data_IF_294448203888
#
_entry.id   IF_294448203888
#
_cell.length_a   1.000
_cell.length_b   1.000
_cell.length_c   1.000
_cell.angle_alpha   90.00
_cell.angle_beta   90.00
_cell.angle_gamma   90.00
#
_symmetry.space_group_name_H-M   'P 1'
#
loop_
_entity.id
_entity.type
_entity.pdbx_description
1 polymer ?
#
# COMPACT_ATOMS: atom_id res chain seq x y z
N UNK A 1 -13.78 -8.60 -12.22
CA UNK A 1 -13.49 -6.96 -12.32
C UNK A 1 -12.72 -5.94 -11.66
N UNK A 2 -11.24 -5.49 -13.10
CA UNK A 2 -10.87 -4.71 -12.35
C UNK A 2 -11.03 -3.12 -12.15
N UNK A 3 -10.91 -2.68 -10.74
CA UNK A 3 -11.43 -1.16 -10.89
C UNK A 3 -10.22 -0.36 -10.98
N UNK A 4 -9.75 0.79 -11.15
CA UNK A 4 -8.93 1.75 -11.36
C UNK A 4 -9.48 2.88 -10.56
N UNK A 5 -7.93 3.34 -9.18
CA UNK A 5 -8.03 4.55 -8.67
C UNK A 5 -7.22 5.54 -8.58
N UNK A 6 -6.64 6.45 -8.94
CA UNK A 6 -6.09 7.29 -8.24
C UNK A 6 -5.74 7.68 -7.09
N UNK A 7 -4.82 7.28 -5.96
CA UNK A 7 -4.79 8.14 -4.60
C UNK A 7 -3.22 8.43 -4.36
N UNK A 8 -3.46 9.88 -3.43
CA UNK A 8 -2.16 10.12 -2.89
C UNK A 8 -2.56 9.16 -1.36
N UNK A 9 -1.24 8.29 -1.66
CA UNK A 9 -0.46 7.41 -0.51
C UNK A 9 0.01 7.67 0.30
N UNK A 10 -0.42 8.47 1.88
CA UNK A 10 0.11 9.26 2.76
C UNK A 10 0.31 8.37 4.28
N UNK A 11 1.43 7.73 4.42
CA UNK A 11 1.90 7.28 5.93
C UNK A 11 1.42 7.95 7.23
N UNK A 12 0.62 7.31 8.19
CA UNK A 12 -0.05 8.00 9.06
C UNK A 12 0.96 9.15 10.12
N UNK A 13 2.16 8.51 9.72
CA UNK A 13 3.00 8.98 11.15
C UNK A 13 3.54 10.69 10.34
N UNK A 14 3.40 10.34 9.45
CA UNK A 14 3.66 12.12 8.29
C UNK A 14 3.23 12.68 8.83
N UNK A 15 2.59 13.20 9.78
CA UNK A 15 1.97 14.41 10.07
C UNK A 15 2.37 14.44 11.52
N UNK A 16 2.88 14.35 12.16
CA UNK A 16 3.75 13.92 13.29
C UNK A 16 4.94 15.31 13.43
N UNK A 17 5.28 14.83 12.28
CA UNK A 17 6.97 16.21 12.45
C UNK A 17 6.47 17.76 12.46
N UNK A 18 5.39 18.09 12.24
CA UNK A 18 5.04 19.37 12.30
C UNK A 18 4.58 20.27 13.68
N UNK A 19 5.79 20.08 14.32
CA UNK A 19 5.59 21.43 15.12
C UNK A 19 7.00 22.05 15.79
N UNK A 20 7.11 22.86 14.68
CA UNK A 20 8.45 23.92 15.10
C UNK A 20 8.15 25.04 13.85
N UNK A 21 8.00 26.29 14.38
CA UNK A 21 7.99 27.87 13.66
C UNK A 21 9.14 28.04 12.40
N UNK A 22 8.21 28.14 11.62
CA UNK A 22 8.64 28.54 10.15
C UNK A 22 7.77 27.60 8.87
N UNK A 23 7.47 28.55 8.27
CA UNK A 23 6.34 28.29 6.96
C UNK A 23 7.42 27.55 6.09
N UNK A 24 7.42 26.57 6.18
CA UNK A 24 8.30 26.02 5.04
C UNK A 24 6.49 25.35 4.54
N UNK A 25 6.39 25.79 3.08
CA UNK A 25 5.15 25.05 2.66
C UNK A 25 6.05 24.01 2.52
N UNK A 26 5.20 22.86 2.57
CA UNK A 26 5.90 21.56 2.24
C UNK A 26 5.59 21.17 0.69
N UNK A 27 6.37 21.37 0.31
CA UNK A 27 6.40 21.07 -1.32
C UNK A 27 5.37 19.90 -1.70
N UNK A 28 4.27 20.45 -2.41
CA UNK A 28 3.29 19.68 -2.82
C UNK A 28 4.06 18.38 -3.93
N UNK A 29 4.57 17.27 -3.48
CA UNK A 29 4.64 16.26 -3.92
C UNK A 29 4.09 14.80 -3.22
N UNK A 30 2.82 15.42 -3.18
CA UNK A 30 2.20 14.28 -2.68
C UNK A 30 2.01 13.35 -4.39
N UNK A 31 3.05 12.39 -4.56
CA UNK A 31 2.79 12.10 -5.62
C UNK A 31 1.71 11.30 -5.98
N UNK A 32 0.83 11.44 -6.75
CA UNK A 32 -0.39 10.41 -7.08
C UNK A 32 -0.18 8.57 -7.22
N UNK A 33 -0.28 7.91 -6.66
CA UNK A 33 -0.30 6.47 -7.15
C UNK A 33 -1.47 6.02 -7.86
N UNK A 34 -1.14 5.12 -8.97
CA UNK A 34 -2.12 4.17 -9.55
C UNK A 34 -2.27 3.15 -8.94
N UNK A 35 -3.44 3.17 -8.23
CA UNK A 35 -4.44 1.87 -7.77
C UNK A 35 -4.85 1.17 -8.73
N UNK A 36 -4.71 -0.47 -9.25
CA UNK A 36 -5.12 -1.34 -9.64
C UNK A 36 -5.65 -2.21 -8.55
N UNK A 37 -7.24 -2.12 -8.22
CA UNK A 37 -7.65 -3.50 -7.43
C UNK A 37 -8.29 -4.13 -8.39
N UNK A 38 -8.13 -5.49 -7.48
CA UNK A 38 -8.48 -7.43 -7.54
C UNK A 38 -9.32 -7.71 -6.54
N UNK A 39 -9.66 -8.62 -7.06
CA UNK A 39 -9.86 -10.29 -6.13
C UNK A 39 -8.98 -10.37 -5.40
N UNK A 40 -8.90 -10.82 -4.02
CA UNK A 40 -7.75 -11.50 -4.26
C UNK A 40 -8.22 -13.08 -3.85
N UNK A 41 -7.39 -13.95 -3.71
CA UNK A 41 -7.74 -15.42 -3.45
C UNK A 41 -8.19 -15.69 -1.55
N UNK A 42 -8.16 -14.92 -0.82
CA UNK A 42 -8.38 -14.38 0.51
C UNK A 42 -9.64 -14.14 0.77
N UNK A 43 -10.38 -15.47 1.57
CA UNK A 43 -11.46 -14.87 2.61
C UNK A 43 -11.31 -14.02 3.73
N UNK A 44 -12.72 -12.68 3.15
CA UNK A 44 -12.90 -11.39 4.40
C UNK A 44 -12.87 -11.99 5.58
N UNK A 45 -12.91 -11.44 6.71
CA UNK A 45 -13.39 -11.98 8.23
C UNK A 45 -14.76 -11.32 8.23
N UNK A 46 -15.21 -10.77 7.52
CA UNK A 46 -16.50 -9.42 7.60
C UNK A 46 -17.87 -10.37 7.40
N UNK A 47 -18.35 -10.59 8.57
CA UNK A 47 -19.36 -11.44 8.63
C UNK A 47 -20.60 -10.96 8.57
N UNK A 48 -21.20 -10.82 6.91
CA UNK A 48 -22.06 -10.55 6.86
C UNK A 48 -23.25 -11.93 5.82
N UNK A 49 -24.19 -11.85 5.99
CA UNK A 49 -25.19 -13.05 5.92
C UNK A 49 -24.91 -13.24 4.14
N UNK A 50 -23.91 -14.40 4.51
CA UNK A 50 -24.25 -15.28 3.29
C UNK A 50 -23.29 -15.16 2.27
N UNK A 51 -22.49 -13.71 2.05
CA UNK A 51 -21.01 -13.25 0.90
C UNK A 51 -20.23 -14.20 1.71
N UNK A 52 -19.90 -15.22 0.85
CA UNK A 52 -18.07 -15.57 0.64
C UNK A 52 -17.61 -13.85 0.51
N UNK A 53 -17.57 -12.85 1.27
CA UNK A 53 -16.62 -11.53 0.63
C UNK A 53 -15.04 -11.72 0.52
N UNK A 54 -14.22 -11.88 -0.68
CA UNK A 54 -12.94 -12.02 -1.44
C UNK A 54 -12.53 -11.07 -0.61
N UNK A 55 -11.53 -10.96 0.16
CA UNK A 55 -10.22 -9.89 0.10
C UNK A 55 -10.02 -9.08 -0.89
N UNK A 56 -9.73 -7.78 -1.05
CA UNK A 56 -8.81 -6.74 -2.39
C UNK A 56 -7.42 -6.95 -2.12
N UNK A 57 -7.51 -6.93 -3.35
CA UNK A 57 -5.24 -6.88 -3.41
C UNK A 57 -5.39 -5.53 -4.16
N UNK A 58 -3.92 -5.00 -4.69
CA UNK A 58 -3.81 -4.09 -5.45
C UNK A 58 -2.32 -4.12 -6.01
N UNK A 59 -2.32 -4.26 -7.55
CA UNK A 59 -0.76 -3.24 -7.58
C UNK A 59 -0.83 -1.98 -7.87
N UNK A 60 0.11 -1.54 -8.11
CA UNK A 60 0.73 -0.12 -7.56
C UNK A 60 1.56 0.65 -8.77
N UNK A 61 1.43 1.43 -9.62
CA UNK A 61 2.65 2.18 -10.72
C UNK A 61 2.24 3.85 -10.15
N UNK A 62 3.35 4.37 -10.70
CA UNK A 62 3.44 5.92 -10.49
C UNK A 62 2.35 6.51 -12.20
N UNK A 63 1.77 7.54 -11.74
CA UNK A 63 0.57 8.24 -12.36
C UNK A 63 1.69 8.08 -13.80
N UNK A 64 3.07 8.45 -13.78
CA UNK A 64 3.47 8.79 -15.18
C UNK A 64 4.18 7.64 -16.09
N UNK A 65 3.98 6.47 -15.79
CA UNK A 65 4.36 4.96 -16.07
C UNK A 65 3.39 4.09 -15.89
N UNK A 66 2.30 3.58 -16.32
CA UNK A 66 1.54 2.34 -15.46
C UNK A 66 1.99 1.25 -15.94
N UNK A 67 3.25 1.26 -16.74
CA UNK A 67 4.28 -0.26 -16.73
C UNK A 67 4.87 -0.89 -15.37
N UNK A 68 5.28 0.88 -14.59
CA UNK A 68 6.19 0.25 -13.36
C UNK A 68 5.46 -0.21 -12.69
N UNK A 69 5.22 -1.48 -12.03
CA UNK A 69 4.76 -1.80 -10.92
C UNK A 69 5.62 -2.00 -9.48
N UNK A 70 4.98 -1.76 -8.35
CA UNK A 70 5.99 -1.65 -7.43
C UNK A 70 5.84 -3.09 -6.94
N UNK A 71 7.20 -3.56 -6.69
CA UNK A 71 7.29 -4.98 -6.60
C UNK A 71 8.05 -5.24 -5.17
N UNK A 72 7.56 -6.49 -4.40
CA UNK A 72 8.03 -6.46 -2.83
C UNK A 72 9.17 -7.24 -3.14
N UNK A 73 10.38 -6.59 -2.73
CA UNK A 73 11.69 -7.86 -2.34
C UNK A 73 12.44 -8.32 -1.14
N UNK A 74 11.36 -9.54 -0.67
CA UNK A 74 11.78 -10.04 0.54
C UNK A 74 13.55 -10.10 1.26
N UNK A 75 14.39 -10.57 0.57
CA UNK A 75 15.08 -10.23 0.35
C UNK A 75 16.13 -9.38 1.00
N UNK A 76 15.94 -8.22 0.33
CA UNK A 76 15.91 -6.69 0.47
C UNK A 76 15.81 -6.15 1.66
N UNK A 77 14.02 -7.02 2.25
CA UNK A 77 13.54 -6.02 2.81
C UNK A 77 13.27 -4.47 2.62
N UNK A 78 12.88 -4.29 0.57
CA UNK A 78 12.82 -3.34 0.45
C UNK A 78 11.57 -3.58 -1.08
N UNK A 79 10.81 -2.50 -1.72
CA UNK A 79 10.40 -2.17 -2.66
C UNK A 79 10.91 -1.47 -3.61
N UNK A 80 10.57 -2.10 -5.16
CA UNK A 80 11.90 -1.55 -6.16
C UNK A 80 10.43 -1.53 -7.47
N UNK A 81 10.41 -0.71 -8.16
CA UNK A 81 9.90 -0.83 -9.43
C UNK A 81 10.26 -1.61 -10.45
N UNK A 82 9.85 -2.37 -11.01
CA UNK A 82 9.79 -3.01 -12.22
C UNK A 82 8.94 -2.72 -13.75
N UNK A 83 9.60 -3.08 -14.53
CA UNK A 83 8.89 -2.78 -15.73
C UNK A 83 7.78 -4.15 -15.83
N UNK A 84 6.35 -4.00 -16.48
CA UNK A 84 5.42 -4.91 -16.62
C UNK A 84 6.02 -6.07 -17.68
N UNK A 85 5.89 -7.17 -17.67
CA UNK A 85 6.51 -7.89 -19.09
C UNK A 85 5.86 -9.33 -19.11
N UNK A 86 4.63 -9.00 -19.69
CA UNK A 86 3.49 -9.86 -19.93
C UNK A 86 2.35 -10.80 -18.95
N UNK A 87 3.16 -11.09 -17.60
CA UNK A 87 2.73 -11.93 -16.78
C UNK A 87 3.03 -10.87 -15.69
N UNK A 88 1.92 -11.09 -14.90
CA UNK A 88 1.83 -9.88 -13.54
C UNK A 88 2.18 -11.29 -12.46
N UNK A 89 3.43 -10.63 -11.83
CA UNK A 89 4.49 -11.21 -10.84
C UNK A 89 2.99 -11.07 -8.96
N UNK A 90 3.27 -12.35 -8.43
CA UNK A 90 2.68 -12.02 -7.18
C UNK A 90 3.44 -11.48 -6.25
N UNK A 91 4.52 -10.88 -6.64
CA UNK A 91 5.90 -9.74 -6.10
C UNK A 91 5.17 -8.26 -6.35
N UNK A 92 4.24 -8.02 -7.20
CA UNK A 92 3.70 -7.13 -7.55
C UNK A 92 1.97 -6.67 -6.76
N UNK A 93 1.65 -7.83 -6.28
CA UNK A 93 0.39 -7.23 -5.32
C UNK A 93 0.49 -7.48 -3.95
N UNK A 94 -0.37 -6.59 -3.29
CA UNK A 94 -0.63 -6.54 -1.64
C UNK A 94 -2.20 -6.61 -1.60
N UNK A 95 -2.10 -7.36 -0.65
CA UNK A 95 -3.73 -7.38 -0.03
C UNK A 95 -3.98 -6.36 1.06
N UNK A 96 -5.01 -5.83 0.16
CA UNK A 96 -5.38 -4.48 1.06
C UNK A 96 -6.24 -5.01 2.40
N UNK A 97 -6.02 -4.76 3.47
CA UNK A 97 -6.52 -4.39 4.92
C UNK A 97 -6.92 -3.16 5.05
N UNK A 98 -8.62 -3.16 5.48
CA UNK A 98 -8.80 -2.10 6.46
C UNK A 98 -8.50 -2.48 7.92
N UNK A 99 -8.02 -1.12 8.22
CA UNK A 99 -7.70 -0.77 9.76
C UNK A 99 -8.46 -0.25 10.40
N UNK A 100 -8.93 0.85 9.67
CA UNK A 100 -10.21 2.08 10.21
C UNK A 100 -10.84 2.50 8.92
N UNK A 101 -11.54 3.35 9.47
CA UNK A 101 -12.57 3.77 8.03
C UNK A 101 -12.11 4.92 7.13
N UNK A 102 -10.03 5.56 8.03
CA UNK A 102 -9.41 6.00 7.22
C UNK A 102 -8.26 5.61 6.87
N UNK A 103 -7.76 4.31 7.59
CA UNK A 103 -6.56 3.86 7.11
C UNK A 103 -6.86 2.54 6.45
N UNK A 104 -5.66 2.11 5.88
CA UNK A 104 -5.81 0.66 5.27
C UNK A 104 -4.10 0.73 5.63
N UNK A 105 -4.32 -1.22 5.33
CA UNK A 105 -2.58 -1.68 5.34
C UNK A 105 -2.51 -2.33 4.21
N UNK A 106 -1.04 -2.55 3.68
CA UNK A 106 -0.70 -3.42 2.37
C UNK A 106 0.11 -4.42 2.45
N UNK A 107 -0.72 -5.40 2.20
CA UNK A 107 0.51 -7.19 3.08
C UNK A 107 0.83 -7.40 1.26
N UNK A 108 1.91 -7.91 1.46
CA UNK A 108 2.09 -8.29 0.45
C UNK A 108 1.93 -9.70 -0.18
N UNK A 109 1.57 -10.57 -0.95
CA UNK A 109 0.91 -11.59 -1.47
C UNK A 109 1.74 -12.71 -1.64
N UNK A 110 3.23 -12.41 -2.05
CA UNK A 110 4.03 -12.98 -2.01
C UNK A 110 4.43 -13.54 -0.71
N UNK A 111 4.40 -13.02 0.36
CA UNK A 111 4.66 -13.78 1.32
C UNK A 111 4.17 -13.06 2.85
N UNK A 112 2.82 -13.23 3.07
CA UNK A 112 2.32 -12.75 4.26
C UNK A 112 2.83 -12.70 5.06
N UNK A 113 2.05 -12.09 5.86
CA UNK A 113 2.87 -11.24 7.11
C UNK A 113 4.11 -10.13 7.17
N UNK A 114 4.05 -9.74 5.99
CA UNK A 114 5.01 -8.78 5.82
C UNK A 114 4.24 -7.50 4.87
N UNK A 115 4.65 -6.40 5.51
CA UNK A 115 3.82 -4.91 4.94
C UNK A 115 4.53 -4.10 4.14
N UNK A 116 4.02 -3.29 3.57
CA UNK A 116 4.11 -2.03 3.00
C UNK A 116 4.64 -1.37 3.86
N UNK A 117 5.56 -0.45 4.28
CA UNK A 117 5.52 0.58 5.27
C UNK A 117 6.83 1.57 5.16
N UNK A 118 6.88 2.60 6.27
CA UNK A 118 7.75 3.66 5.99
C UNK A 118 8.93 3.48 6.98
N UNK A 119 10.10 2.96 6.79
CA UNK A 119 11.30 3.07 7.49
C UNK A 119 12.38 4.08 7.12
N UNK A 120 12.87 4.64 7.86
CA UNK A 120 14.32 6.00 7.57
C UNK A 120 13.61 6.66 6.63
N UNK A 121 11.91 7.24 6.51
CA UNK A 121 11.84 8.09 5.66
C UNK A 121 11.89 7.28 4.44
N UNK A 122 12.11 5.79 3.74
CA UNK A 122 11.77 5.57 2.76
C UNK A 122 10.73 4.14 2.72
N UNK A 123 9.95 3.93 1.89
CA UNK A 123 8.67 2.83 1.34
C UNK A 123 10.03 1.40 1.94
N UNK A 124 9.43 0.80 2.39
CA UNK A 124 10.18 -0.93 2.95
C UNK A 124 9.12 -1.76 2.94
N UNK A 125 9.95 -2.61 3.06
CA UNK A 125 9.05 -4.16 3.95
C UNK A 125 9.39 -4.30 5.39
N UNK A 126 7.81 -4.12 6.27
CA UNK A 126 8.18 -4.37 7.71
C UNK A 126 7.34 -5.62 7.86
N UNK A 127 8.08 -6.56 8.88
CA UNK A 127 7.50 -7.60 9.24
C UNK A 127 6.61 -7.66 10.58
N UNK A 128 5.38 -8.26 10.38
CA UNK A 128 4.77 -8.25 11.65
C UNK A 128 3.48 -7.13 11.58
N UNK A 129 2.33 -8.01 11.87
CA UNK A 129 1.60 -6.17 12.59
C UNK A 129 2.23 -6.03 13.79
N UNK A 130 2.74 -5.57 14.93
CA UNK A 130 3.31 -4.91 15.98
C UNK A 130 1.63 -4.03 16.72
N UNK A 131 1.14 -4.28 17.75
CA UNK A 131 0.44 -2.94 18.31
C UNK A 131 1.26 -1.58 17.97
N UNK A 132 0.15 -0.70 17.46
CA UNK A 132 1.14 0.56 17.31
C UNK A 132 2.06 0.79 15.95
N UNK A 133 2.39 -0.17 15.05
CA UNK A 133 2.79 0.36 13.07
C UNK A 133 1.92 1.15 13.03
N UNK A 134 1.86 2.55 13.46
CA UNK A 134 1.35 3.56 11.89
C UNK A 134 2.42 3.47 11.44
N UNK A 135 3.35 2.87 11.08
CA UNK A 135 4.36 2.93 9.53
C UNK A 135 4.21 2.12 9.03
N UNK A 136 2.88 1.20 9.03
CA UNK A 136 2.42 0.20 8.15
C UNK A 136 0.88 0.82 7.64
N UNK A 137 0.21 2.43 8.41
CA UNK A 137 -0.66 2.44 7.83
C UNK A 137 -0.91 3.49 7.13
N UNK A 138 -1.66 3.76 5.78
CA UNK A 138 -1.62 4.60 4.93
C UNK A 138 -3.21 5.25 5.29
N UNK A 139 -3.15 6.55 4.83
CA UNK A 139 -4.34 7.40 4.38
C UNK A 139 -4.57 7.30 3.26
N UNK A 140 -5.83 6.89 2.16
CA UNK A 140 -5.96 7.17 1.00
C UNK A 140 -6.99 8.28 0.73
N UNK A 141 -6.10 9.43 -0.31
CA UNK A 141 -7.07 10.86 -0.60
C UNK A 141 -6.97 10.77 -2.27
N UNK A 142 -8.27 11.07 -2.53
CA UNK A 142 -8.40 10.81 -4.21
C UNK A 142 -7.77 12.70 -4.38
#
# INVERSE_FOLDING_TARGET
MTKTKYATIENSRARQMTSGNGLVKPAKLRNKVLLRYYESPYSSSESGDGVDGKMLMVNMSPTNDAHLLLHANKKKHSVEFHRYENRLSDLAFFVVHKESSECVSFECKSHRGTYLGVKDNHLGLIQGKNPGSENILFKLST
#
